data_IF_140482859638
#
_entry.id   IF_140482859638
#
_cell.length_a   1.000
_cell.length_b   1.000
_cell.length_c   1.000
_cell.angle_alpha   90.00
_cell.angle_beta   90.00
_cell.angle_gamma   90.00
#
_symmetry.space_group_name_H-M   'P 1'
#
loop_
_entity.id
_entity.type
_entity.pdbx_description
1 polymer ?
#
# COMPACT_ATOMS: atom_id res chain seq x y z
N UNK A 1 -1.88 6.07 14.83
CA UNK A 1 -0.65 6.55 15.20
C UNK A 1 -0.25 7.36 13.82
N UNK A 2 1.05 8.66 13.65
CA UNK A 2 0.77 8.94 12.42
C UNK A 2 2.47 8.97 12.44
N UNK A 3 3.26 8.17 11.63
CA UNK A 3 4.70 8.41 11.70
C UNK A 3 5.17 9.32 11.32
N UNK A 4 5.94 10.35 11.28
CA UNK A 4 6.43 11.42 10.58
C UNK A 4 7.91 11.56 10.62
N UNK A 5 8.15 11.46 8.89
CA UNK A 5 9.35 11.64 8.28
C UNK A 5 10.69 13.17 8.82
N UNK A 6 11.65 13.03 9.11
CA UNK A 6 12.56 14.33 9.66
C UNK A 6 13.38 14.73 8.46
N UNK A 7 13.21 15.88 7.95
CA UNK A 7 14.36 16.47 6.67
C UNK A 7 15.55 15.73 7.22
N UNK A 8 16.17 15.47 8.39
CA UNK A 8 17.57 15.02 8.81
C UNK A 8 17.99 13.98 8.03
N UNK A 9 16.71 12.76 7.87
CA UNK A 9 17.04 11.77 7.21
C UNK A 9 16.83 11.22 5.26
N UNK A 10 15.67 12.26 5.01
CA UNK A 10 15.64 12.67 3.62
C UNK A 10 15.20 14.22 3.80
N UNK A 11 15.34 14.90 2.74
CA UNK A 11 15.51 16.54 2.38
C UNK A 11 14.06 16.72 2.05
N UNK A 12 13.56 16.12 1.71
CA UNK A 12 11.96 15.96 1.30
C UNK A 12 10.91 15.53 1.83
N UNK A 13 11.58 15.19 3.45
CA UNK A 13 10.73 14.18 4.33
C UNK A 13 10.03 13.08 3.45
N UNK A 14 10.65 12.70 2.74
CA UNK A 14 9.71 11.53 2.24
C UNK A 14 10.33 10.18 2.99
N UNK A 15 9.60 9.24 2.91
CA UNK A 15 10.36 8.18 3.69
C UNK A 15 11.11 7.37 2.94
N UNK A 16 12.34 6.56 2.91
CA UNK A 16 12.98 6.10 2.25
C UNK A 16 12.66 4.62 2.02
N UNK A 17 11.72 4.56 1.28
CA UNK A 17 11.51 3.43 0.44
C UNK A 17 11.98 2.69 -0.33
N UNK A 18 13.27 3.33 -0.76
CA UNK A 18 13.98 2.86 -1.78
C UNK A 18 15.68 3.06 -1.06
N UNK A 19 15.81 2.92 0.49
CA UNK A 19 17.09 2.53 0.73
C UNK A 19 17.26 0.98 1.37
N UNK A 20 18.01 0.20 0.78
CA UNK A 20 18.18 -1.33 1.49
C UNK A 20 18.02 -1.40 3.15
N UNK A 21 18.70 -0.43 3.65
CA UNK A 21 18.80 -0.01 5.39
C UNK A 21 17.60 -0.12 5.98
N UNK A 22 16.70 0.79 5.02
CA UNK A 22 15.59 1.59 5.47
C UNK A 22 14.27 0.68 5.39
N UNK A 23 14.63 -0.28 4.31
CA UNK A 23 13.08 -1.12 4.42
C UNK A 23 13.45 -2.77 4.16
N UNK A 24 14.63 -2.97 5.39
CA UNK A 24 15.11 -4.29 5.65
C UNK A 24 14.69 -4.52 7.12
N UNK A 25 14.17 -5.53 7.40
CA UNK A 25 13.40 -6.27 8.53
C UNK A 25 14.74 -5.38 9.73
N UNK A 26 14.56 -5.17 11.25
CA UNK A 26 15.40 -5.08 12.04
C UNK A 26 16.14 -4.04 12.06
N UNK A 27 16.27 -2.86 10.93
CA UNK A 27 17.06 -1.91 10.51
C UNK A 27 16.07 -0.39 9.99
N UNK A 28 16.78 0.65 10.26
CA UNK A 28 16.31 2.18 9.47
C UNK A 28 14.73 2.12 10.21
N UNK A 29 14.26 2.96 8.80
CA UNK A 29 12.64 3.48 9.20
C UNK A 29 11.91 2.22 9.39
N UNK A 30 11.93 1.34 9.08
CA UNK A 30 11.13 0.24 8.83
C UNK A 30 10.72 -0.70 10.29
N UNK A 31 12.22 -0.64 11.31
CA UNK A 31 12.47 -0.84 12.62
C UNK A 31 11.87 0.03 12.88
N UNK A 32 11.92 1.17 13.25
CA UNK A 32 11.61 2.45 14.19
C UNK A 32 10.07 2.47 13.84
N UNK A 33 9.12 2.22 12.40
CA UNK A 33 8.15 2.35 12.34
C UNK A 33 7.18 0.80 13.05
N UNK A 34 8.12 -0.26 13.70
CA UNK A 34 7.13 -1.25 13.94
C UNK A 34 7.03 -1.30 15.65
N UNK A 35 8.65 -0.79 16.08
CA UNK A 35 8.56 -0.38 17.42
C UNK A 35 8.01 1.10 17.95
N UNK A 36 7.53 2.09 16.93
CA UNK A 36 6.39 2.72 17.26
C UNK A 36 4.97 2.10 17.16
N UNK A 37 4.67 1.03 16.36
CA UNK A 37 3.42 -0.23 16.61
C UNK A 37 3.49 -0.68 17.87
N UNK A 38 4.35 -1.54 18.24
CA UNK A 38 4.52 -2.14 19.42
C UNK A 38 4.51 -1.54 21.20
N UNK A 39 4.95 0.01 20.50
CA UNK A 39 4.63 1.20 21.79
C UNK A 39 3.50 1.66 21.55
N UNK A 40 2.46 1.68 20.75
CA UNK A 40 1.21 2.02 20.82
C UNK A 40 0.21 0.43 21.62
N UNK A 41 0.48 -0.33 20.92
CA UNK A 41 -0.14 -1.29 21.30
C UNK A 41 -0.53 -1.59 22.77
N UNK A 42 0.95 -1.34 23.29
CA UNK A 42 1.08 -1.52 24.86
C UNK A 42 0.72 0.09 25.38
N UNK A 43 0.83 0.97 24.74
CA UNK A 43 0.05 1.95 25.89
C UNK A 43 -1.43 2.04 25.75
N UNK A 44 -1.96 1.47 24.49
CA UNK A 44 -3.24 1.98 24.52
C UNK A 44 -3.91 0.42 25.05
N UNK A 45 -3.61 -1.01 24.59
CA UNK A 45 -3.88 -1.81 24.97
C UNK A 45 -4.57 -2.15 23.80
N UNK A 46 -4.19 -2.10 22.47
CA UNK A 46 -4.91 -1.97 21.19
C UNK A 46 -4.80 -3.57 20.78
N UNK A 47 -6.06 -3.90 19.95
CA UNK A 47 -5.87 -5.06 19.70
C UNK A 47 -4.92 -5.14 18.26
N UNK A 48 -3.60 -6.05 18.65
CA UNK A 48 -2.79 -6.32 17.65
C UNK A 48 -3.34 -7.19 16.30
N UNK A 49 -4.23 -7.70 16.90
CA UNK A 49 -5.15 -8.78 14.98
C UNK A 49 -5.97 -7.63 14.38
N UNK A 50 -5.82 -6.34 14.72
CA UNK A 50 -6.49 -5.57 14.23
C UNK A 50 -5.42 -4.13 13.68
N UNK A 51 -4.12 -4.36 13.84
CA UNK A 51 -3.64 -3.34 13.10
C UNK A 51 -3.54 -3.10 11.38
N UNK A 52 -3.67 -2.16 10.98
CA UNK A 52 -3.41 -1.88 9.38
C UNK A 52 -2.12 -0.82 8.84
N UNK A 53 -1.96 -0.64 7.85
CA UNK A 53 -0.95 0.90 7.79
C UNK A 53 -1.36 1.12 6.20
N UNK A 54 -1.25 2.34 6.31
CA UNK A 54 -1.83 3.13 5.02
C UNK A 54 -0.80 4.10 5.00
N UNK A 55 -0.76 4.26 3.32
CA UNK A 55 -0.23 5.91 2.78
C UNK A 55 -0.04 6.14 1.64
N UNK A 56 0.47 7.39 1.29
CA UNK A 56 0.43 8.05 0.13
C UNK A 56 2.17 8.21 -0.76
N UNK A 57 1.86 7.66 -1.44
CA UNK A 57 3.33 8.02 -2.21
C UNK A 57 4.33 7.32 -1.84
N UNK A 58 5.39 7.93 -1.05
CA UNK A 58 6.38 7.24 -0.55
C UNK A 58 6.01 6.68 0.97
N UNK A 59 4.90 7.24 1.17
CA UNK A 59 3.84 6.76 2.14
C UNK A 59 3.78 5.39 1.66
N UNK A 60 3.30 5.36 0.59
CA UNK A 60 2.27 3.79 0.22
C UNK A 60 3.74 3.00 -0.05
N UNK A 61 4.73 3.25 -0.29
CA UNK A 61 5.96 3.06 -0.53
C UNK A 61 6.18 2.31 0.27
N UNK A 62 6.33 2.77 1.73
CA UNK A 62 7.03 2.51 3.21
C UNK A 62 5.72 1.54 3.93
N UNK A 63 4.81 1.68 3.07
CA UNK A 63 3.16 0.75 3.54
C UNK A 63 3.65 -0.63 3.07
N UNK A 64 4.24 -0.63 1.88
CA UNK A 64 4.71 -1.73 0.78
C UNK A 64 5.49 -2.52 1.80
N UNK A 65 6.57 -2.07 2.17
CA UNK A 65 7.73 -2.47 3.05
C UNK A 65 7.22 -2.86 4.56
N UNK A 66 6.44 -2.24 5.21
CA UNK A 66 5.58 -2.74 6.67
C UNK A 66 5.00 -4.18 6.30
N UNK A 67 4.41 -4.15 5.33
CA UNK A 67 3.58 -5.08 5.00
C UNK A 67 4.34 -6.74 4.83
N UNK A 68 5.30 -5.99 3.84
CA UNK A 68 6.47 -7.40 3.80
C UNK A 68 7.78 -7.82 4.57
N UNK A 69 8.26 -6.83 5.25
CA UNK A 69 8.92 -7.01 6.59
C UNK A 69 8.18 -7.09 7.54
N UNK A 70 7.18 -6.92 8.33
CA UNK A 70 6.50 -6.82 9.40
C UNK A 70 5.54 -7.79 8.94
N UNK A 71 4.94 -8.92 8.31
CA UNK A 71 3.88 -9.56 8.05
C UNK A 71 3.15 -9.52 9.36
N UNK A 72 4.04 -10.19 10.28
CA UNK A 72 3.16 -10.49 11.85
C UNK A 72 2.39 -9.11 12.06
N UNK A 73 3.01 -8.25 11.79
CA UNK A 73 2.42 -6.98 12.78
C UNK A 73 1.20 -6.62 12.11
N UNK A 74 0.32 -7.00 10.74
CA UNK A 74 -0.25 -5.93 10.16
C UNK A 74 -1.33 -6.76 9.74
N UNK A 75 -2.69 -6.84 9.86
CA UNK A 75 -3.91 -7.46 8.80
C UNK A 75 -4.03 -6.84 7.91
N UNK A 76 -3.73 -5.69 7.36
CA UNK A 76 -3.84 -5.00 6.00
C UNK A 76 -3.16 -4.07 6.00
N UNK A 77 -2.69 -3.83 4.88
CA UNK A 77 -2.20 -2.36 4.28
C UNK A 77 -3.18 -1.76 2.78
N UNK A 78 -3.27 0.03 3.29
CA UNK A 78 -3.60 0.65 2.10
C UNK A 78 -2.94 1.23 1.43
N UNK A 79 -2.59 1.44 0.08
CA UNK A 79 -1.40 1.71 -0.82
C UNK A 79 -1.88 3.03 -1.79
N UNK A 80 -1.87 4.37 -1.40
CA UNK A 80 -2.51 5.39 -2.42
C UNK A 80 -1.23 5.62 -3.36
N UNK A 81 -1.51 5.74 -4.75
CA UNK A 81 -0.17 6.20 -5.36
C UNK A 81 1.23 5.66 -4.97
N UNK A 82 1.32 4.45 -4.88
CA UNK A 82 2.45 4.13 -3.70
C UNK A 82 2.72 2.92 -4.76
N UNK A 83 4.29 2.18 -4.11
CA UNK A 83 5.09 1.27 -4.75
C UNK A 83 5.29 0.29 -4.29
N UNK A 84 5.25 -0.84 -5.15
CA UNK A 84 5.81 -2.22 -4.50
C UNK A 84 7.05 -2.51 -3.94
N UNK A 85 7.16 -3.22 -2.78
CA UNK A 85 8.39 -3.40 -1.89
C UNK A 85 9.42 -3.97 -2.71
N UNK A 86 10.36 -3.34 -2.72
CA UNK A 86 11.68 -3.48 -2.97
C UNK A 86 11.96 -3.11 -4.46
N UNK A 87 11.27 -2.35 -5.23
CA UNK A 87 11.03 -1.85 -6.43
C UNK A 87 11.92 -1.03 -7.03
N UNK A 88 12.55 -0.32 -6.11
CA UNK A 88 14.05 0.72 -6.26
C UNK A 88 15.20 -0.44 -7.05
N UNK A 89 15.35 -1.54 -6.30
CA UNK A 89 16.35 -2.36 -6.33
C UNK A 89 16.14 -3.39 -7.15
N UNK A 90 14.69 -3.65 -8.20
CA UNK A 90 14.32 -4.26 -9.15
C UNK A 90 14.68 -3.73 -10.34
N UNK A 91 14.08 -1.93 -10.20
CA UNK A 91 14.72 -1.27 -11.51
C UNK A 91 15.67 -0.64 -11.62
N UNK A 92 16.69 -0.83 -10.27
CA UNK A 92 17.93 0.05 -10.65
C UNK A 92 18.22 1.23 -9.83
N UNK A 93 16.91 1.85 -9.67
CA UNK A 93 16.95 3.28 -9.48
C UNK A 93 14.96 3.69 -8.85
N UNK A 94 15.19 4.52 -7.62
CA UNK A 94 13.73 5.06 -7.76
C UNK A 94 13.26 5.72 -8.40
N UNK A 95 13.94 6.35 -9.20
CA UNK A 95 13.50 7.16 -10.24
C UNK A 95 12.55 6.18 -11.70
N UNK A 96 13.31 4.98 -11.72
CA UNK A 96 12.95 4.49 -12.85
C UNK A 96 11.83 3.19 -12.49
N UNK A 97 12.19 3.03 -11.26
CA UNK A 97 10.61 2.59 -10.58
C UNK A 97 9.36 3.45 -10.34
N UNK A 98 9.44 4.65 -10.00
CA UNK A 98 8.46 5.69 -9.90
C UNK A 98 7.62 5.94 -11.84
N UNK A 99 8.81 6.03 -12.64
CA UNK A 99 7.79 6.51 -14.14
C UNK A 99 8.31 5.34 -15.19
N UNK A 100 8.86 4.16 -14.93
CA UNK A 100 8.62 3.41 -15.90
C UNK A 100 8.42 1.87 -15.05
N UNK A 101 8.57 1.68 -14.16
CA UNK A 101 8.22 0.08 -12.99
C UNK A 101 9.58 -0.51 -13.14
N UNK A 102 9.34 -2.21 -12.77
CA UNK A 102 10.28 -2.95 -13.29
C UNK A 102 9.71 -3.98 -13.59
N UNK A 103 10.88 -4.54 -14.57
CA UNK A 103 10.44 -5.36 -15.43
C UNK A 103 10.53 -6.93 -14.67
N UNK A 104 9.33 -7.51 -14.05
CA UNK A 104 9.51 -8.27 -12.84
C UNK A 104 8.28 -9.03 -13.44
N UNK A 105 8.17 -10.60 -13.48
CA UNK A 105 7.16 -11.49 -13.44
C UNK A 105 6.18 -11.66 -12.14
N UNK A 106 5.11 -11.81 -11.88
CA UNK A 106 4.21 -11.99 -10.68
C UNK A 106 5.17 -12.87 -9.36
N UNK A 107 5.75 -13.75 -10.43
CA UNK A 107 6.87 -14.72 -8.95
C UNK A 107 7.42 -13.71 -8.59
N UNK A 108 8.58 -13.00 -9.55
CA UNK A 108 9.82 -12.58 -9.14
C UNK A 108 9.24 -11.13 -8.29
N UNK A 109 7.96 -10.67 -8.32
CA UNK A 109 7.84 -9.32 -7.73
C UNK A 109 7.25 -10.58 -5.73
N UNK A 110 6.33 -11.43 -5.81
CA UNK A 110 6.02 -12.27 -4.41
C UNK A 110 7.25 -12.62 -4.05
N UNK A 111 8.39 -13.36 -4.65
CA UNK A 111 9.60 -13.52 -4.15
C UNK A 111 10.34 -12.57 -3.22
N UNK A 112 10.29 -11.27 -4.02
CA UNK A 112 10.87 -10.68 -3.02
C UNK A 112 10.22 -10.32 -1.53
N UNK A 113 8.77 -10.08 -1.87
CA UNK A 113 8.47 -10.11 -0.47
C UNK A 113 8.48 -11.47 0.38
N UNK A 114 8.56 -12.72 0.00
CA UNK A 114 9.09 -13.82 0.76
C UNK A 114 10.26 -13.49 1.38
N UNK A 115 11.31 -13.06 0.33
CA UNK A 115 12.82 -12.66 0.83
C UNK A 115 12.74 -11.73 1.87
N UNK A 116 12.06 -11.04 2.30
CA UNK A 116 11.49 -9.68 3.11
C UNK A 116 11.85 -10.60 4.43
N UNK A 117 11.17 -11.86 4.86
CA UNK A 117 10.97 -12.28 6.18
C UNK A 117 11.03 -13.75 5.71
N UNK A 118 12.34 -14.17 5.68
CA UNK A 118 12.27 -15.73 5.87
C UNK A 118 11.79 -16.23 6.74
N UNK A 119 11.19 -17.47 6.09
CA UNK A 119 10.88 -18.78 7.05
C UNK A 119 9.12 -18.28 7.27
N UNK A 120 8.77 -17.08 7.34
CA UNK A 120 7.40 -16.61 7.39
C UNK A 120 6.08 -17.50 6.70
N UNK A 121 5.28 -18.00 7.93
CA UNK A 121 4.26 -19.23 7.50
C UNK A 121 2.73 -18.97 7.70
N UNK A 122 2.70 -17.56 8.11
CA UNK A 122 1.66 -16.69 8.87
C UNK A 122 0.85 -16.23 7.09
N UNK A 123 -0.41 -15.58 7.81
CA UNK A 123 -0.95 -15.39 6.67
C UNK A 123 -0.25 -13.30 6.29
N UNK A 124 0.28 -13.40 5.05
CA UNK A 124 0.39 -11.88 4.35
C UNK A 124 -0.88 -11.08 4.46
N UNK A 125 -0.63 -9.86 4.91
CA UNK A 125 -1.64 -8.82 5.15
C UNK A 125 -2.41 -8.78 3.95
N UNK A 126 -3.69 -7.90 4.11
CA UNK A 126 -4.56 -8.09 2.18
C UNK A 126 -4.19 -6.22 2.02
N UNK A 127 -4.21 -6.50 1.01
CA UNK A 127 -3.75 -4.61 0.36
C UNK A 127 -5.20 -4.44 -0.57
N UNK A 128 -5.70 -2.92 0.10
CA UNK A 128 -6.18 -1.87 -1.03
C UNK A 128 -5.22 -0.70 -1.89
N UNK A 129 -4.99 -0.84 -3.05
CA UNK A 129 -4.82 -0.13 -3.97
C UNK A 129 -5.45 0.84 -4.51
N UNK A 130 -5.21 2.18 -4.75
CA UNK A 130 -5.75 3.44 -5.39
C UNK A 130 -4.11 3.56 -5.73
N UNK A 131 -4.81 4.33 -7.45
CA UNK A 131 -4.20 5.14 -8.30
C UNK A 131 -4.78 5.85 -9.11
N UNK A 132 -4.22 7.22 -9.63
CA UNK A 132 -5.52 7.89 -10.66
C UNK A 132 -4.57 7.49 -12.31
N UNK A 133 -4.75 7.22 -12.88
CA UNK A 133 -4.57 7.20 -14.52
C UNK A 133 -3.87 8.61 -15.03
N UNK A 134 -4.02 9.25 -14.80
CA UNK A 134 -3.02 11.01 -14.91
C UNK A 134 -2.01 11.09 -13.85
N UNK A 135 -1.67 10.24 -13.03
CA UNK A 135 -0.54 10.51 -12.21
C UNK A 135 0.84 10.51 -13.28
N UNK A 136 1.76 11.37 -12.87
CA UNK A 136 2.58 11.72 -13.02
C UNK A 136 4.12 11.44 -12.55
N UNK A 137 3.67 11.67 -10.95
CA UNK A 137 4.57 11.20 -9.99
C UNK A 137 5.02 9.69 -10.09
N UNK A 138 3.84 9.13 -9.59
CA UNK A 138 3.92 7.32 -9.62
C UNK A 138 3.23 7.21 -10.70
N UNK A 139 3.83 6.29 -11.70
CA UNK A 139 3.02 6.03 -13.08
C UNK A 139 2.45 4.70 -12.15
N UNK A 140 1.01 4.60 -13.40
CA UNK A 140 0.04 3.39 -13.05
C UNK A 140 0.47 2.04 -12.93
N UNK A 141 1.25 2.57 -13.72
CA UNK A 141 2.58 0.74 -13.94
C UNK A 141 2.91 0.29 -12.77
N UNK A 142 3.34 0.89 -11.65
CA UNK A 142 3.17 0.87 -9.95
C UNK A 142 2.04 -0.29 -9.45
N UNK A 143 0.86 0.52 -9.90
CA UNK A 143 0.07 -0.61 -9.47
C UNK A 143 -0.21 -1.52 -9.92
N UNK A 144 -0.04 -1.80 -11.58
CA UNK A 144 0.02 -3.20 -12.02
C UNK A 144 1.19 -4.01 -11.20
N UNK A 145 1.96 -3.56 -11.03
CA UNK A 145 2.92 -4.27 -10.08
C UNK A 145 3.17 -4.41 -8.45
N UNK A 146 2.51 -3.85 -7.71
CA UNK A 146 1.45 -3.99 -6.61
C UNK A 146 0.92 -4.97 -6.77
N UNK A 147 -0.47 -5.22 -7.89
CA UNK A 147 -1.10 -6.22 -7.77
C UNK A 147 -0.35 -7.52 -8.06
N UNK A 148 0.92 -7.45 -9.26
CA UNK A 148 1.31 -9.00 -9.52
C UNK A 148 2.20 -9.24 -8.05
N UNK A 149 3.06 -8.54 -7.36
CA UNK A 149 3.70 -8.81 -6.16
C UNK A 149 2.59 -9.24 -5.44
N UNK A 150 0.99 -8.52 -4.62
CA UNK A 150 0.51 -9.01 -3.77
C UNK A 150 -0.63 -10.26 -3.84
N UNK A 151 -0.76 -10.51 -5.33
CA UNK A 151 -1.28 -11.72 -5.81
C UNK A 151 -0.73 -13.17 -5.31
N UNK A 152 0.47 -12.78 -6.48
CA UNK A 152 1.77 -13.90 -5.68
C UNK A 152 2.19 -14.39 -4.46
N UNK A 153 2.17 -13.50 -3.59
CA UNK A 153 2.78 -13.38 -2.45
C UNK A 153 1.34 -13.87 -1.27
N UNK A 154 0.29 -13.79 -1.77
CA UNK A 154 -0.93 -14.94 -1.51
C UNK A 154 -1.23 -16.10 -2.37
N UNK A 155 -0.19 -16.86 -3.12
CA UNK A 155 -0.31 -17.68 -3.96
C UNK A 155 -1.98 -17.48 -4.75
N UNK A 156 -2.49 -16.39 -5.24
CA UNK A 156 -3.75 -16.59 -6.03
C UNK A 156 -3.34 -16.48 -7.69
N UNK A 157 -3.93 -16.55 -8.69
CA UNK A 157 -3.48 -16.17 -9.57
C UNK A 157 -3.99 -14.43 -10.31
N UNK A 158 -3.43 -13.93 -11.49
CA UNK A 158 -3.78 -12.77 -12.37
C UNK A 158 -4.85 -12.19 -12.26
N UNK A 159 -5.74 -13.29 -12.58
CA UNK A 159 -6.93 -12.71 -12.81
C UNK A 159 -8.18 -12.36 -11.91
N UNK A 160 -8.66 -11.17 -11.87
CA UNK A 160 -9.56 -10.64 -11.24
C UNK A 160 -10.71 -11.29 -11.11
N UNK A 161 -11.27 -11.46 -9.59
CA UNK A 161 -12.60 -12.69 -9.69
C UNK A 161 -13.85 -11.28 -9.39
N UNK A 162 -13.38 -10.44 -9.44
CA UNK A 162 -14.74 -9.17 -9.83
C UNK A 162 -13.94 -7.96 -10.37
N UNK A 163 -14.86 -7.55 -11.31
CA UNK A 163 -14.29 -6.51 -12.12
C UNK A 163 -15.73 -5.92 -12.47
N UNK A 164 -15.99 -4.86 -11.68
CA UNK A 164 -16.86 -3.84 -11.73
C UNK A 164 -16.87 -2.37 -11.76
N UNK A 165 -17.21 -1.32 -11.23
CA UNK A 165 -16.75 0.15 -11.01
C UNK A 165 -17.66 0.01 -9.88
N UNK A 166 -16.91 1.17 -9.04
CA UNK A 166 -17.46 2.07 -7.61
C UNK A 166 -17.12 3.42 -7.76
N UNK A 167 -18.19 4.15 -7.33
CA UNK A 167 -18.07 5.59 -7.77
C UNK A 167 -17.89 6.18 -9.14
N UNK A 168 -18.23 4.89 -10.44
CA UNK A 168 -18.13 5.38 -11.53
C UNK A 168 -16.27 4.44 -11.74
N UNK A 169 -15.41 4.01 -11.05
CA UNK A 169 -13.99 3.76 -11.32
C UNK A 169 -14.07 2.85 -11.67
N UNK A 170 -13.10 2.02 -12.10
CA UNK A 170 -12.44 0.34 -12.32
C UNK A 170 -12.28 0.09 -11.19
N UNK A 171 -12.72 -0.82 -10.66
CA UNK A 171 -12.70 -1.40 -9.33
C UNK A 171 -12.38 -3.17 -9.51
N UNK A 172 -11.67 -3.71 -8.67
CA UNK A 172 -11.12 -5.32 -9.39
C UNK A 172 -10.92 -6.04 -8.03
N UNK A 173 -11.00 -7.57 -7.81
CA UNK A 173 -10.71 -7.87 -6.13
C UNK A 173 -10.42 -9.06 -6.77
N UNK A 174 -9.09 -9.49 -6.18
CA UNK A 174 -8.51 -10.88 -6.24
C UNK A 174 -8.77 -11.77 -4.88
N UNK A 175 -8.98 -13.16 -5.26
CA UNK A 175 -9.79 -13.98 -3.90
C UNK A 175 -8.48 -14.97 -3.66
N UNK A 176 -8.09 -15.58 -2.48
CA UNK A 176 -7.33 -16.54 -2.21
C UNK A 176 -8.94 -17.70 -2.45
N UNK A 177 -8.15 -19.01 -2.32
CA UNK A 177 -8.33 -20.22 -2.22
C UNK A 177 -10.12 -20.28 -1.31
N UNK A 178 -9.99 -19.59 -0.92
CA UNK A 178 -11.01 -19.57 0.34
C UNK A 178 -12.22 -18.87 0.35
N UNK A 179 -11.40 -17.94 -0.65
CA UNK A 179 -12.75 -17.18 -0.89
C UNK A 179 -12.97 -15.64 -0.89
N UNK A 180 -11.37 -15.60 -0.05
CA UNK A 180 -11.32 -14.27 1.20
C UNK A 180 -10.53 -13.34 -0.11
N UNK A 181 -11.26 -12.07 -0.09
CA UNK A 181 -10.44 -11.03 -0.83
C UNK A 181 -8.88 -10.79 -0.11
N UNK A 182 -7.86 -10.63 -1.03
CA UNK A 182 -6.73 -10.34 -0.57
C UNK A 182 -6.04 -9.12 -1.17
N UNK A 183 -6.15 -8.96 -2.27
CA UNK A 183 -5.92 -7.54 -3.15
C UNK A 183 -7.27 -7.29 -3.39
N UNK A 184 -7.12 -5.58 -3.71
CA UNK A 184 -8.19 -5.12 -4.33
C UNK A 184 -7.53 -3.43 -5.06
N UNK A 185 -8.11 -3.07 -5.89
CA UNK A 185 -7.64 -2.72 -6.70
C UNK A 185 -8.77 -0.99 -7.39
N UNK A 186 -8.09 -0.23 -7.05
CA UNK A 186 -9.12 0.97 -7.36
C UNK A 186 -8.40 2.00 -8.72
N UNK A 187 -8.65 1.83 -10.02
CA UNK A 187 -8.26 2.94 -10.96
C UNK A 187 -8.69 4.22 -11.29
N UNK A 188 -8.20 5.28 -10.43
CA UNK A 188 -9.13 6.30 -10.80
C UNK A 188 -8.95 7.04 -11.88
N UNK A 189 -9.90 7.53 -12.74
CA UNK A 189 -9.86 7.60 -14.07
C UNK A 189 -9.59 9.27 -14.08
N UNK A 190 -8.48 9.95 -14.58
CA UNK A 190 -8.32 11.47 -14.67
C UNK A 190 -7.83 11.67 -13.67
N UNK A 191 -7.38 10.98 -12.50
CA UNK A 191 -7.14 11.45 -10.86
C UNK A 191 -5.36 11.60 -10.91
N UNK A 192 -4.58 12.99 -10.79
CA UNK A 192 -3.45 12.70 -10.75
C UNK A 192 -2.81 11.93 -9.60
N UNK A 193 -1.90 12.81 -8.83
CA UNK A 193 -1.29 12.50 -7.71
C UNK A 193 -1.83 12.99 -6.57
N UNK A 194 -2.30 11.98 -5.58
CA UNK A 194 -2.77 12.63 -4.29
C UNK A 194 -3.39 11.18 -3.65
N UNK A 195 -4.48 11.76 -2.27
CA UNK A 195 -5.32 10.97 -1.96
C UNK A 195 -6.62 11.30 -2.47
N UNK A 196 -7.47 10.21 -2.87
CA UNK A 196 -8.76 10.57 -3.18
C UNK A 196 -9.63 10.55 -1.76
N UNK A 197 -10.39 11.52 -1.98
CA UNK A 197 -11.46 12.57 -0.80
C UNK A 197 -13.11 12.43 -1.70
N UNK A 198 -13.59 12.48 -0.77
CA UNK A 198 -14.71 12.97 -1.18
C UNK A 198 -15.99 13.64 0.12
N UNK A 199 -15.24 15.03 -0.34
CA UNK A 199 -16.08 16.13 0.67
C UNK A 199 -17.17 16.12 1.00
N UNK A 200 -18.06 15.88 2.45
CA UNK A 200 -19.57 16.02 2.15
C UNK A 200 -19.96 15.41 3.80
N UNK A 201 -20.98 14.86 3.83
CA UNK A 201 -21.70 15.12 5.10
C UNK A 201 -22.37 13.04 5.45
N UNK A 202 -22.01 12.81 4.13
CA UNK A 202 -22.87 11.05 3.72
C UNK A 202 -22.05 10.25 4.46
N UNK A 203 -22.25 9.31 4.96
CA UNK A 203 -21.97 7.73 5.52
C UNK A 203 -20.85 7.55 4.64
N UNK A 204 -20.64 7.94 3.40
CA UNK A 204 -19.45 7.13 2.69
C UNK A 204 -18.11 8.25 2.22
N UNK A 205 -18.58 9.35 2.75
CA UNK A 205 -17.65 10.42 2.26
C UNK A 205 -16.85 10.66 3.25
N UNK A 206 -15.55 11.59 2.92
CA UNK A 206 -14.78 12.00 3.79
C UNK A 206 -13.39 12.80 3.34
N UNK A 207 -12.99 13.64 4.06
CA UNK A 207 -12.18 14.48 3.91
C UNK A 207 -12.67 15.90 3.44
N UNK A 208 -11.25 16.54 3.11
CA UNK A 208 -11.20 17.98 2.67
C UNK A 208 -10.29 18.49 1.52
N UNK A 209 -11.04 18.61 0.31
CA UNK A 209 -10.11 18.94 -0.69
C UNK A 209 -9.18 20.22 -0.17
N UNK A 210 -7.83 19.73 -1.02
CA UNK A 210 -6.47 20.39 -1.02
C UNK A 210 -5.54 19.79 -1.59
N UNK A 211 -4.39 20.39 -1.19
CA UNK A 211 -3.09 20.13 -1.73
C UNK A 211 -3.13 18.58 -1.85
N UNK A 212 -2.62 17.90 -2.93
CA UNK A 212 -2.64 15.91 -2.74
C UNK A 212 -3.77 15.23 -2.73
N UNK A 213 -4.84 16.07 -1.56
CA UNK A 213 -6.31 15.63 -1.39
C UNK A 213 -7.22 15.99 -2.39
N UNK A 214 -7.52 14.75 -3.05
CA UNK A 214 -8.05 15.36 -4.89
C UNK A 214 -9.35 15.11 -4.15
N UNK A 215 -10.68 15.66 -4.72
CA UNK A 215 -11.93 15.09 -4.33
C UNK A 215 -12.19 14.93 -6.02
N UNK A 216 -12.57 13.56 -5.73
CA UNK A 216 -12.72 12.58 -7.17
C UNK A 216 -14.26 11.68 -6.90
N UNK A 217 -15.34 12.53 -6.06
CA UNK A 217 -16.45 11.82 -5.33
C UNK A 217 -16.39 10.06 -4.74
N UNK A 218 -14.75 9.76 -4.30
CA UNK A 218 -14.77 8.58 -3.45
C UNK A 218 -13.55 9.23 -2.30
N UNK A 219 -13.76 8.21 -1.16
CA UNK A 219 -13.51 8.35 -0.21
C UNK A 219 -12.61 7.05 -0.03
N UNK A 220 -11.06 6.99 -0.16
CA UNK A 220 -10.29 5.43 -0.35
C UNK A 220 -10.13 5.66 1.09
N UNK A 221 -10.16 6.60 2.52
CA UNK A 221 -10.57 6.25 3.44
C UNK A 221 -11.29 5.34 4.18
N UNK A 222 -12.57 5.60 3.28
CA UNK A 222 -13.44 4.67 3.82
C UNK A 222 -13.69 3.37 2.81
N UNK A 223 -13.14 2.89 2.09
CA UNK A 223 -12.91 1.95 1.43
C UNK A 223 -12.11 0.93 2.08
N UNK A 224 -10.97 1.53 2.76
CA UNK A 224 -10.30 0.97 3.19
C UNK A 224 -11.06 0.26 4.73
N UNK A 225 -11.62 1.35 5.02
CA UNK A 225 -12.21 0.70 6.30
C UNK A 225 -13.17 -0.23 6.12
N UNK A 226 -14.02 -0.29 5.25
CA UNK A 226 -14.94 -1.05 4.84
C UNK A 226 -14.04 -2.58 4.48
N UNK A 227 -12.95 -2.53 3.09
CA UNK A 227 -12.22 -3.87 3.49
C UNK A 227 -11.76 -4.30 4.35
N UNK A 228 -11.69 -3.83 5.32
CA UNK A 228 -10.67 -4.04 6.45
C UNK A 228 -12.20 -4.38 7.85
N UNK A 229 -12.99 -4.49 7.36
CA UNK A 229 -14.14 -4.64 8.71
C UNK A 229 -14.15 -3.73 9.38
N UNK A 230 -14.27 -2.55 9.47
CA UNK A 230 -14.03 -1.45 10.55
C UNK A 230 -14.92 -0.48 10.57
N UNK A 231 -15.99 -0.56 9.61
CA UNK A 231 -16.95 -0.09 9.00
C UNK A 231 -18.65 -0.11 10.26
#
# INVERSE_FOLDING_TARGET
>A
MLPQQQSANNLSSCFNWFQTGDIARGQGEAASIAQMVDRQLADTSGDASRVQVTGLSAGGGMTAVMMAAYPEKFAAGGIVAGLPYGCAQAAGSPYVCMYVGATQSARQWGDRVRAARPGYTGPWPTLVAFQGTADYTVKPVNMTDLTRQWTDAHGTDQTADVSDTVAGFPHQVYRDSSGRAVVETYSLTGMGHGQPVDPGTGAEQCGTAGAYLLDVNLCAAHRMGRAWGLG
#
